data_IF_422246610011
#
_entry.id   IF_422246610011
#
_cell.length_a   1.000
_cell.length_b   1.000
_cell.length_c   1.000
_cell.angle_alpha   90.00
_cell.angle_beta   90.00
_cell.angle_gamma   90.00
#
_symmetry.space_group_name_H-M   'P 1'
#
loop_
_entity.id
_entity.type
_entity.pdbx_description
1 polymer ?
#
# COMPACT_ATOMS: atom_id res chain seq x y z
N UNK A 1 -26.63 58.67 28.61
CA UNK A 1 -26.49 57.63 26.88
C UNK A 1 -26.11 56.43 27.77
N UNK A 2 -26.15 55.68 28.03
CA UNK A 2 -26.17 54.37 27.68
C UNK A 2 -25.04 53.35 27.72
N UNK A 3 -24.57 52.83 29.13
CA UNK A 3 -25.41 51.48 29.19
C UNK A 3 -24.84 49.76 28.44
N UNK A 4 -24.23 49.11 29.58
CA UNK A 4 -24.01 47.98 28.68
C UNK A 4 -22.21 47.95 28.25
N UNK A 5 -21.46 47.50 29.13
CA UNK A 5 -20.38 46.64 29.21
C UNK A 5 -20.20 46.74 30.22
N UNK A 6 -20.44 45.40 31.60
CA UNK A 6 -19.80 44.81 32.93
C UNK A 6 -21.03 44.50 33.51
N UNK A 7 -21.51 42.96 33.12
CA UNK A 7 -21.73 42.10 33.42
C UNK A 7 -21.78 40.74 33.58
N UNK A 8 -21.80 39.48 34.22
CA UNK A 8 -21.60 38.25 33.79
C UNK A 8 -20.04 37.35 33.32
N UNK A 9 -19.45 37.53 34.47
CA UNK A 9 -18.77 36.71 34.70
C UNK A 9 -19.46 35.84 35.31
N UNK A 10 -19.03 34.65 35.33
CA UNK A 10 -19.85 33.74 36.81
C UNK A 10 -21.06 32.43 35.80
N UNK A 11 -20.82 31.60 35.37
CA UNK A 11 -21.22 30.01 35.12
C UNK A 11 -20.35 28.90 34.95
N UNK A 12 -19.30 28.51 36.12
CA UNK A 12 -18.56 27.11 35.90
C UNK A 12 -19.63 26.00 36.73
N UNK A 13 -20.19 25.38 36.23
CA UNK A 13 -21.15 24.13 36.93
C UNK A 13 -21.37 22.86 36.36
N UNK A 14 -20.67 21.83 36.35
CA UNK A 14 -20.83 20.17 35.67
C UNK A 14 -22.38 19.73 35.45
N UNK A 15 -22.95 20.40 34.64
CA UNK A 15 -24.38 20.05 34.51
C UNK A 15 -24.82 20.05 32.74
N UNK A 16 -23.94 19.82 32.03
CA UNK A 16 -24.50 19.81 30.67
C UNK A 16 -24.43 18.55 29.58
N UNK A 17 -24.20 17.38 30.47
CA UNK A 17 -23.90 15.84 29.77
C UNK A 17 -25.10 15.33 29.93
N UNK A 18 -26.63 16.16 30.57
CA UNK A 18 -27.85 15.20 30.67
C UNK A 18 -28.81 15.23 29.64
N UNK A 19 -28.74 16.18 28.48
CA UNK A 19 -29.64 16.26 28.04
C UNK A 19 -29.33 15.99 26.02
N UNK A 20 -28.46 14.90 25.92
CA UNK A 20 -28.29 13.98 24.66
C UNK A 20 -28.35 12.60 24.88
N UNK A 21 -28.90 12.17 25.73
CA UNK A 21 -28.89 11.20 25.83
C UNK A 21 -30.41 9.98 25.38
N UNK A 22 -31.36 10.82 24.61
CA UNK A 22 -33.10 10.46 24.08
C UNK A 22 -33.28 10.94 23.10
N UNK A 23 -32.45 10.49 21.59
CA UNK A 23 -32.95 10.45 20.60
C UNK A 23 -31.73 9.92 19.85
N UNK A 24 -31.71 8.39 20.26
CA UNK A 24 -30.82 6.84 19.37
C UNK A 24 -31.47 5.98 19.85
N UNK A 25 -32.66 5.87 19.88
CA UNK A 25 -33.77 4.90 19.88
C UNK A 25 -34.61 4.28 18.69
N UNK A 26 -34.57 5.03 17.61
CA UNK A 26 -36.09 4.69 16.33
C UNK A 26 -35.46 4.34 14.60
N UNK A 27 -34.33 4.09 15.22
CA UNK A 27 -33.79 3.34 13.79
C UNK A 27 -33.43 1.61 13.50
N UNK A 28 -34.38 1.28 13.99
CA UNK A 28 -34.48 -0.20 13.87
C UNK A 28 -35.11 0.06 12.16
N UNK A 29 -34.74 -0.34 11.23
CA UNK A 29 -34.67 -0.43 9.94
C UNK A 29 -35.22 -1.80 9.96
N UNK A 30 -36.50 -2.72 9.53
CA UNK A 30 -36.67 -3.50 9.25
C UNK A 30 -35.77 -4.18 7.82
N UNK A 31 -34.33 -4.18 7.71
CA UNK A 31 -34.10 -5.32 6.59
C UNK A 31 -34.72 -5.92 7.10
N UNK A 32 -35.52 -6.46 5.79
CA UNK A 32 -36.47 -7.75 5.59
C UNK A 32 -35.47 -8.59 5.40
N UNK A 33 -35.44 -10.04 5.64
CA UNK A 33 -34.58 -11.26 5.16
C UNK A 33 -34.45 -11.36 3.50
N UNK A 34 -33.56 -10.57 3.20
CA UNK A 34 -32.95 -10.58 1.35
C UNK A 34 -32.90 -12.01 1.35
N UNK A 35 -34.24 -12.16 0.23
CA UNK A 35 -34.29 -13.38 -0.21
C UNK A 35 -32.62 -13.73 -1.15
N UNK A 36 -32.15 -14.83 -0.43
CA UNK A 36 -30.42 -15.15 -0.48
C UNK A 36 -30.95 -15.95 -2.06
N UNK A 37 -30.23 -15.37 -3.72
CA UNK A 37 -30.41 -15.10 -4.30
C UNK A 37 -29.84 -16.67 -5.17
N UNK A 38 -29.96 -17.51 -5.50
CA UNK A 38 -28.89 -18.57 -6.13
C UNK A 38 -28.86 -17.87 -7.58
N UNK A 39 -27.49 -18.54 -7.69
CA UNK A 39 -26.20 -17.60 -8.48
C UNK A 39 -24.99 -18.69 -9.17
N UNK A 40 -24.89 -18.61 -10.41
CA UNK A 40 -23.96 -20.13 -11.37
C UNK A 40 -23.03 -18.91 -11.23
N UNK A 41 -21.56 -18.91 -11.29
CA UNK A 41 -20.47 -17.56 -11.07
C UNK A 41 -19.79 -18.59 -12.06
N UNK A 42 -19.53 -17.61 -13.66
CA UNK A 42 -18.57 -18.02 -14.62
C UNK A 42 -17.51 -17.94 -14.23
N UNK A 43 -16.36 -18.50 -14.11
CA UNK A 43 -14.96 -18.18 -13.80
C UNK A 43 -14.20 -17.76 -15.19
N UNK A 44 -12.73 -17.43 -15.09
CA UNK A 44 -12.14 -16.84 -15.97
C UNK A 44 -10.78 -17.99 -16.28
N UNK A 45 -10.01 -17.98 -16.82
CA UNK A 45 -8.92 -19.33 -17.21
C UNK A 45 -9.25 -20.56 -17.31
N UNK A 46 -10.78 -21.05 -17.96
CA UNK A 46 -11.22 -22.37 -18.07
C UNK A 46 -11.51 -23.34 -16.37
N UNK A 47 -11.46 -22.30 -15.12
CA UNK A 47 -11.50 -23.10 -14.38
C UNK A 47 -13.52 -23.31 -13.86
N UNK A 48 -13.98 -24.31 -13.64
CA UNK A 48 -14.87 -24.51 -13.45
C UNK A 48 -16.10 -23.87 -13.04
N UNK A 49 -17.32 -23.85 -13.50
CA UNK A 49 -18.02 -22.48 -12.63
C UNK A 49 -18.48 -23.21 -10.90
N UNK A 50 -19.21 -22.15 -10.34
CA UNK A 50 -19.46 -22.44 -8.89
C UNK A 50 -20.74 -21.90 -8.88
N UNK A 51 -21.77 -22.48 -8.94
CA UNK A 51 -23.34 -22.44 -8.51
C UNK A 51 -23.40 -22.62 -6.61
N UNK A 52 -23.83 -21.15 -6.32
CA UNK A 52 -24.25 -21.08 -4.86
C UNK A 52 -24.93 -19.92 -4.74
N UNK A 53 -25.17 -19.42 -3.84
CA UNK A 53 -26.11 -18.58 -2.65
C UNK A 53 -25.78 -17.33 -2.31
N UNK A 54 -25.73 -16.15 -3.28
CA UNK A 54 -24.86 -15.31 -2.83
C UNK A 54 -25.35 -14.59 -2.04
N UNK A 55 -23.87 -14.53 -1.34
CA UNK A 55 -24.12 -13.44 0.01
C UNK A 55 -23.65 -12.02 0.01
N UNK A 56 -22.51 -11.50 -0.75
CA UNK A 56 -22.77 -10.37 -0.85
C UNK A 56 -21.51 -9.84 -1.81
N UNK A 57 -21.78 -8.66 -2.81
CA UNK A 57 -20.70 -8.76 -3.81
C UNK A 57 -21.07 -6.80 -3.47
N UNK A 58 -19.28 -6.70 -3.66
CA UNK A 58 -18.88 -5.16 -2.91
C UNK A 58 -17.48 -5.22 -4.12
N UNK A 59 -17.24 -4.31 -4.15
CA UNK A 59 -15.97 -3.56 -5.05
C UNK A 59 -14.60 -5.18 -4.22
N UNK A 60 -14.60 -5.13 -3.43
CA UNK A 60 -13.68 -6.02 -2.81
C UNK A 60 -13.71 -7.59 -3.41
N UNK A 61 -14.70 -7.88 -3.12
CA UNK A 61 -15.10 -9.96 -3.67
C UNK A 61 -16.22 -10.05 -3.87
N UNK A 62 -16.59 -10.87 -4.69
CA UNK A 62 -17.86 -11.67 -4.98
C UNK A 62 -18.18 -13.01 -4.07
N UNK A 63 -18.77 -12.69 -2.98
CA UNK A 63 -19.18 -14.03 -1.74
C UNK A 63 -20.41 -14.93 -2.04
N UNK A 64 -20.22 -16.10 -2.18
CA UNK A 64 -21.00 -16.72 -2.11
C UNK A 64 -21.49 -18.22 -1.28
N UNK A 65 -22.28 -19.23 -1.02
CA UNK A 65 -22.15 -20.22 -0.58
C UNK A 65 -22.92 -21.41 -0.69
N UNK A 66 -22.08 -22.18 -1.58
CA UNK A 66 -22.58 -23.81 -2.22
C UNK A 66 -24.19 -24.47 -1.22
N UNK A 67 -24.20 -25.02 -1.91
CA UNK A 67 -25.64 -26.22 -1.12
C UNK A 67 -24.71 -27.08 -0.04
N UNK A 68 -23.28 -27.35 -0.68
CA UNK A 68 -22.57 -28.43 0.17
C UNK A 68 -21.93 -27.33 1.27
N UNK A 69 -22.07 -26.33 1.97
CA UNK A 69 -22.08 -25.03 2.64
C UNK A 69 -20.56 -24.45 2.36
N UNK A 70 -19.76 -24.83 1.96
CA UNK A 70 -18.55 -24.13 1.01
C UNK A 70 -18.58 -22.63 0.88
N UNK A 71 -18.03 -21.97 1.57
CA UNK A 71 -17.96 -20.80 1.28
C UNK A 71 -16.73 -19.91 0.55
N UNK A 72 -16.96 -18.97 -0.24
CA UNK A 72 -15.98 -18.94 -1.92
C UNK A 72 -16.01 -17.28 -1.32
N UNK A 73 -15.04 -16.62 -1.42
CA UNK A 73 -14.39 -14.79 -1.75
C UNK A 73 -13.89 -15.05 -3.01
N UNK A 74 -14.71 -14.41 -3.82
CA UNK A 74 -13.69 -14.51 -5.18
C UNK A 74 -13.46 -13.25 -6.02
N UNK A 75 -12.33 -13.13 -6.24
CA UNK A 75 -11.64 -12.44 -7.00
C UNK A 75 -12.33 -11.40 -8.13
N UNK A 76 -12.58 -10.30 -8.03
CA UNK A 76 -13.14 -10.07 -9.36
C UNK A 76 -12.27 -10.19 -10.53
N UNK A 77 -11.45 -9.90 -10.81
CA UNK A 77 -10.15 -10.70 -12.02
C UNK A 77 -10.58 -11.76 -12.18
N UNK A 78 -10.95 -13.19 -11.59
CA UNK A 78 -11.57 -14.27 -11.81
C UNK A 78 -13.05 -14.44 -12.05
N UNK A 79 -13.70 -13.50 -12.07
CA UNK A 79 -15.40 -13.70 -12.16
C UNK A 79 -15.24 -13.08 -14.09
N UNK A 80 -15.90 -14.54 -14.61
CA UNK A 80 -16.11 -13.97 -16.24
C UNK A 80 -17.93 -13.43 -16.18
N UNK A 81 -19.09 -13.75 -15.85
CA UNK A 81 -19.93 -13.59 -15.17
C UNK A 81 -20.67 -14.51 -14.20
N UNK A 82 -22.15 -13.71 -14.08
CA UNK A 82 -22.99 -14.58 -13.22
C UNK A 82 -24.48 -14.24 -13.34
N UNK A 83 -24.98 -15.36 -13.35
CA UNK A 83 -25.98 -16.02 -13.49
C UNK A 83 -27.14 -15.95 -12.56
N UNK A 84 -28.52 -15.51 -12.56
CA UNK A 84 -28.82 -14.68 -12.67
C UNK A 84 -27.61 -13.10 -12.61
N UNK A 85 -27.77 -12.19 -12.93
CA UNK A 85 -27.15 -10.74 -12.92
C UNK A 85 -28.18 -10.20 -13.10
N UNK A 86 -27.41 -9.19 -11.92
CA UNK A 86 -28.27 -7.71 -11.13
C UNK A 86 -27.73 -6.70 -11.94
N UNK A 87 -28.43 -5.43 -11.49
CA UNK A 87 -27.81 -4.26 -12.30
C UNK A 87 -26.42 -3.72 -10.84
N UNK A 88 -26.33 -4.18 -10.02
CA UNK A 88 -25.60 -4.04 -9.13
C UNK A 88 -24.59 -4.66 -9.05
N UNK A 89 -24.16 -6.11 -9.94
CA UNK A 89 -23.23 -7.25 -10.50
C UNK A 89 -22.47 -6.94 -11.60
N UNK A 90 -23.86 -6.38 -12.48
CA UNK A 90 -23.17 -5.33 -13.89
C UNK A 90 -22.46 -4.45 -14.05
N UNK A 91 -22.74 -3.32 -12.73
CA UNK A 91 -21.34 -2.52 -12.72
C UNK A 91 -20.48 -3.08 -12.15
N UNK A 92 -20.39 -3.88 -11.33
CA UNK A 92 -19.18 -4.55 -10.91
C UNK A 92 -17.99 -5.40 -12.00
N UNK A 93 -18.84 -5.86 -12.90
CA UNK A 93 -18.21 -6.82 -13.88
C UNK A 93 -17.24 -6.33 -14.79
N UNK A 94 -17.79 -4.87 -15.12
CA UNK A 94 -17.15 -3.83 -15.78
C UNK A 94 -15.64 -3.70 -15.77
N UNK A 95 -15.37 -3.51 -14.35
CA UNK A 95 -14.18 -3.32 -13.88
C UNK A 95 -13.25 -4.51 -13.30
N UNK A 96 -13.90 -5.13 -13.13
CA UNK A 96 -13.72 -6.80 -13.38
C UNK A 96 -13.02 -7.33 -14.61
N UNK A 97 -13.65 -7.18 -15.89
CA UNK A 97 -13.28 -7.54 -17.18
C UNK A 97 -11.67 -6.23 -17.32
N UNK A 98 -11.79 -5.18 -17.02
CA UNK A 98 -10.76 -4.26 -16.87
C UNK A 98 -9.36 -4.94 -16.45
N UNK A 99 -9.66 -5.50 -15.14
CA UNK A 99 -8.92 -6.02 -13.79
C UNK A 99 -8.08 -7.07 -14.32
N UNK A 100 -8.71 -8.30 -15.25
CA UNK A 100 -8.48 -9.19 -15.97
C UNK A 100 -7.66 -8.95 -16.95
N UNK A 101 -8.42 -7.88 -17.85
CA UNK A 101 -7.33 -8.08 -19.18
C UNK A 101 -5.57 -7.60 -18.54
N UNK A 102 -5.77 -6.66 -17.69
CA UNK A 102 -4.48 -5.53 -17.42
C UNK A 102 -3.47 -7.07 -16.76
N UNK A 103 -4.02 -7.62 -15.93
CA UNK A 103 -3.24 -8.61 -15.11
C UNK A 103 -3.28 -10.11 -15.93
N UNK A 104 -3.56 -10.22 -17.42
CA UNK A 104 -3.45 -11.38 -18.55
C UNK A 104 -1.99 -10.57 -19.64
N UNK A 105 -2.36 -9.41 -19.61
CA UNK A 105 -1.48 -8.46 -20.07
C UNK A 105 0.11 -8.74 -19.55
N UNK A 106 0.20 -8.21 -18.36
CA UNK A 106 1.52 -8.02 -17.69
C UNK A 106 2.14 -10.05 -17.84
N UNK A 107 0.89 -10.84 -17.55
CA UNK A 107 1.39 -12.29 -17.48
C UNK A 107 2.33 -12.81 -18.82
N UNK A 108 2.19 -12.06 -19.80
CA UNK A 108 2.53 -11.82 -21.26
C UNK A 108 3.61 -10.91 -21.82
N UNK A 109 4.19 -10.45 -20.58
CA UNK A 109 4.72 -9.11 -20.05
C UNK A 109 4.45 -7.59 -21.40
N UNK A 110 3.20 -7.69 -21.37
CA UNK A 110 2.66 -6.77 -22.01
C UNK A 110 2.34 -5.43 -21.48
N UNK A 111 3.51 -5.16 -19.89
CA UNK A 111 3.19 -3.93 -19.31
C UNK A 111 2.46 -2.73 -19.72
N UNK A 112 3.26 -2.46 -20.94
CA UNK A 112 2.82 -1.43 -21.29
C UNK A 112 1.03 -0.89 -21.44
N UNK A 113 0.41 -1.59 -22.16
CA UNK A 113 -0.53 -1.75 -22.44
C UNK A 113 -1.25 -2.32 -20.77
N UNK A 114 -1.08 -2.47 -19.99
CA UNK A 114 -1.39 -3.03 -19.12
C UNK A 114 -1.44 -1.80 -17.75
N UNK A 115 -0.65 -1.17 -17.77
CA UNK A 115 -0.10 0.69 -16.98
C UNK A 115 -1.54 1.25 -17.16
N UNK A 116 -2.06 2.13 -18.24
CA UNK A 116 -2.87 2.68 -18.23
C UNK A 116 -4.35 2.71 -17.16
N UNK A 117 -4.60 1.15 -17.64
CA UNK A 117 -5.86 0.60 -16.62
C UNK A 117 -5.89 -0.05 -15.19
N UNK A 118 -4.42 0.01 -15.05
CA UNK A 118 -4.34 -0.47 -13.16
C UNK A 118 -3.82 0.66 -12.66
N UNK A 119 -3.06 1.59 -13.60
CA UNK A 119 -3.61 3.71 -13.16
C UNK A 119 -5.13 4.28 -12.76
N UNK A 120 -5.74 3.60 -13.50
CA UNK A 120 -6.92 4.25 -13.14
C UNK A 120 -8.27 2.88 -11.96
N UNK A 121 -7.95 1.77 -12.18
CA UNK A 121 -8.39 1.02 -11.19
C UNK A 121 -7.87 1.27 -9.71
N UNK A 122 -6.15 1.76 -9.55
CA UNK A 122 -6.01 1.74 -8.75
C UNK A 122 -5.99 3.14 -7.70
N UNK A 123 -6.48 4.35 -8.44
CA UNK A 123 -6.95 5.35 -8.06
C UNK A 123 -9.07 4.35 -7.15
N UNK A 124 -9.78 3.99 -7.51
CA UNK A 124 -10.70 3.00 -6.75
C UNK A 124 -9.96 2.26 -5.95
N UNK A 125 -9.13 1.78 -5.91
CA UNK A 125 -8.98 0.45 -5.08
C UNK A 125 -7.75 0.76 -3.62
N UNK A 126 -6.94 1.91 -3.95
CA UNK A 126 -6.04 2.30 -2.85
C UNK A 126 -7.06 2.55 -1.51
N UNK A 127 -6.72 1.59 -0.62
CA UNK A 127 -6.53 2.43 0.62
C UNK A 127 -7.74 0.75 1.67
N UNK A 128 -8.23 0.16 0.37
CA UNK A 128 -8.48 -0.78 0.45
C UNK A 128 -8.19 -1.77 0.98
N UNK A 129 -9.00 -3.03 1.58
CA UNK A 129 -8.06 -4.31 2.23
C UNK A 129 -8.95 -5.32 2.36
N UNK A 130 -8.51 -5.67 0.34
CA UNK A 130 -8.92 -7.14 -0.25
C UNK A 130 -7.74 -7.74 -1.24
N UNK A 131 -8.36 -8.98 -1.15
CA UNK A 131 -7.35 -9.38 -2.39
C UNK A 131 -7.46 -8.80 -3.90
N UNK A 132 -8.45 -8.44 -3.87
CA UNK A 132 -8.58 -7.35 -5.46
C UNK A 132 -7.88 -6.29 -5.40
N UNK A 133 -7.86 -5.44 -4.37
CA UNK A 133 -6.97 -4.47 -4.36
C UNK A 133 -5.58 -4.56 -4.33
N UNK A 134 -4.99 -5.72 -3.66
CA UNK A 134 -3.77 -6.34 -3.87
C UNK A 134 -3.24 -6.76 -5.10
N UNK A 135 -3.95 -7.27 -6.07
CA UNK A 135 -3.80 -7.36 -7.89
C UNK A 135 -3.63 -6.26 -8.13
N UNK A 136 -4.64 -5.24 -8.15
CA UNK A 136 -4.60 -4.29 -8.46
C UNK A 136 -3.19 -3.17 -8.56
N UNK A 137 -2.88 -3.13 -7.24
CA UNK A 137 -1.64 -2.42 -6.52
C UNK A 137 -0.28 -3.42 -6.95
N UNK A 138 0.09 -4.55 -7.04
CA UNK A 138 0.69 -5.57 -7.43
C UNK A 138 1.08 -5.08 -8.62
N UNK A 139 -0.02 -5.18 -9.48
CA UNK A 139 -0.05 -4.86 -10.71
C UNK A 139 0.72 -3.56 -11.05
N UNK A 140 -0.12 -2.53 -10.97
CA UNK A 140 0.50 -1.43 -11.24
C UNK A 140 2.16 -1.59 -10.47
N UNK A 141 2.88 -1.60 -9.53
CA UNK A 141 3.92 -1.57 -9.08
C UNK A 141 4.57 -2.93 -10.51
N UNK A 142 4.43 -3.74 -10.90
CA UNK A 142 5.00 -4.06 -11.92
C UNK A 142 5.45 -3.57 -13.05
N UNK A 143 4.09 -2.91 -13.35
CA UNK A 143 4.77 -2.26 -14.63
C UNK A 143 5.41 -1.02 -14.75
N UNK A 144 5.33 -0.13 -13.69
CA UNK A 144 6.32 0.76 -13.73
C UNK A 144 8.07 0.03 -13.01
N UNK A 145 7.85 -0.49 -12.34
CA UNK A 145 9.48 -1.65 -12.48
C UNK A 145 9.51 -2.11 -13.56
N UNK A 146 8.88 -2.14 -14.36
CA UNK A 146 9.15 -3.30 -15.60
C UNK A 146 10.35 -1.79 -16.93
N UNK A 147 9.22 -0.51 -16.90
CA UNK A 147 9.60 0.27 -17.39
C UNK A 147 10.61 1.37 -16.79
N UNK A 148 11.25 0.83 -15.84
CA UNK A 148 12.37 1.47 -14.57
C UNK A 148 11.54 2.48 -14.09
N UNK A 149 10.56 2.74 -14.06
CA UNK A 149 10.32 4.54 -13.33
C UNK A 149 10.23 4.07 -11.61
N UNK A 150 11.31 3.98 -11.03
CA UNK A 150 11.76 3.52 -9.59
C UNK A 150 10.84 4.48 -8.51
N UNK A 151 10.52 5.63 -9.48
CA UNK A 151 9.69 7.02 -8.33
C UNK A 151 8.50 6.48 -8.24
N UNK A 152 7.82 6.44 -9.77
CA UNK A 152 6.51 5.84 -9.54
C UNK A 152 6.21 4.65 -9.02
N UNK A 153 7.04 3.81 -8.40
CA UNK A 153 6.99 2.77 -8.21
C UNK A 153 6.50 2.81 -6.64
N UNK A 154 7.26 4.13 -5.87
CA UNK A 154 6.86 3.93 -4.19
C UNK A 154 5.55 3.30 -4.02
N UNK A 155 4.74 4.18 -4.61
CA UNK A 155 3.63 4.53 -3.73
C UNK A 155 2.92 3.02 -4.29
N UNK A 156 2.69 2.45 -4.90
CA UNK A 156 2.19 0.94 -4.90
C UNK A 156 3.03 0.24 -4.20
N UNK A 157 4.33 -0.02 -4.11
CA UNK A 157 5.39 -0.68 -2.97
C UNK A 157 4.85 -0.44 -1.74
N UNK A 158 4.56 0.54 -1.62
CA UNK A 158 3.82 0.65 -0.05
C UNK A 158 2.71 0.34 0.40
N UNK A 159 1.79 0.47 -1.14
CA UNK A 159 -0.08 0.22 -0.76
C UNK A 159 0.39 -1.36 -0.35
N UNK A 160 1.53 -2.02 -1.60
CA UNK A 160 1.14 -3.72 -1.47
C UNK A 160 2.26 -4.06 -0.43
N UNK A 161 2.82 -3.73 0.32
CA UNK A 161 3.13 -3.88 1.32
C UNK A 161 2.35 -3.55 2.95
N UNK A 162 1.83 -2.82 2.65
CA UNK A 162 0.46 -2.42 3.71
C UNK A 162 -0.59 -3.84 3.67
N UNK A 163 -0.72 -3.83 1.91
CA UNK A 163 -1.69 -5.54 2.18
C UNK A 163 -0.72 -6.41 2.55
N UNK A 164 -0.07 -7.02 2.42
CA UNK A 164 0.60 -8.20 2.64
C UNK A 164 1.08 -7.82 4.02
N UNK A 165 1.12 -6.93 4.71
CA UNK A 165 1.49 -6.53 6.27
C UNK A 165 -0.34 -7.21 6.96
N UNK A 166 -1.00 -6.73 6.33
CA UNK A 166 -2.31 -7.31 6.79
C UNK A 166 -3.02 -8.62 7.05
N UNK A 167 -1.70 -9.74 6.35
CA UNK A 167 -2.20 -10.75 5.80
C UNK A 167 -2.81 -10.66 4.53
N UNK A 168 -2.91 -9.78 3.94
CA UNK A 168 -3.60 -9.92 2.79
C UNK A 168 -2.30 -10.60 1.76
N UNK A 169 -3.20 -11.99 0.96
CA UNK A 169 -2.34 -12.78 -0.06
C UNK A 169 -3.33 -13.16 -1.30
N UNK A 170 -2.52 -13.31 -2.33
CA UNK A 170 -2.62 -13.46 -3.65
C UNK A 170 -2.12 -14.33 -4.45
N UNK A 171 -2.62 -14.98 -5.33
CA UNK A 171 -1.80 -16.23 -6.24
C UNK A 171 -1.87 -15.36 -8.03
N UNK A 172 -2.21 -14.59 -8.20
CA UNK A 172 -2.63 -13.73 -9.30
C UNK A 172 -1.44 -13.95 -10.57
N UNK A 173 -0.14 -13.74 -9.66
CA UNK A 173 1.32 -13.63 -10.29
C UNK A 173 1.97 -14.54 -9.31
N UNK A 174 1.66 -15.54 -9.53
CA UNK A 174 2.38 -16.81 -9.02
C UNK A 174 3.06 -17.58 -9.93
N UNK A 175 2.86 -17.00 -11.23
CA UNK A 175 3.83 -17.80 -11.85
C UNK A 175 5.53 -16.70 -11.99
N UNK A 176 5.27 -15.64 -11.83
CA UNK A 176 6.24 -14.05 -11.45
C UNK A 176 7.51 -14.47 -10.91
N UNK A 177 7.97 -13.45 -10.48
CA UNK A 177 8.99 -13.61 -9.50
C UNK A 177 8.90 -12.47 -8.14
N UNK A 178 8.42 -12.51 -6.77
CA UNK A 178 7.70 -11.67 -6.00
C UNK A 178 8.23 -10.47 -6.20
N UNK A 179 7.14 -9.25 -6.33
CA UNK A 179 7.43 -8.09 -6.69
C UNK A 179 8.18 -7.49 -5.12
N UNK A 180 7.74 -7.74 -3.81
CA UNK A 180 8.67 -7.74 -3.05
C UNK A 180 9.31 -8.63 -2.13
N UNK A 181 10.12 -8.33 -1.40
CA UNK A 181 10.79 -9.52 -0.56
C UNK A 181 9.67 -9.29 0.34
N UNK A 182 9.65 -11.09 1.29
CA UNK A 182 8.56 -11.44 1.52
C UNK A 182 8.85 -11.07 3.32
N UNK A 183 10.48 -10.78 3.57
CA UNK A 183 11.06 -10.12 4.70
C UNK A 183 10.59 -8.84 4.86
N UNK A 184 11.41 -8.21 3.92
CA UNK A 184 11.05 -6.68 4.19
C UNK A 184 10.54 -6.29 3.74
N UNK A 185 9.59 -6.38 2.64
CA UNK A 185 8.15 -5.83 2.35
C UNK A 185 8.77 -5.08 1.15
N UNK A 186 10.21 -4.36 0.84
CA UNK A 186 10.69 -3.58 0.09
C UNK A 186 10.59 -4.26 -1.39
N UNK A 187 10.04 -3.20 -2.46
CA UNK A 187 10.67 -3.32 -4.05
C UNK A 187 12.35 -3.54 -4.41
N UNK A 188 12.44 -4.44 -4.45
CA UNK A 188 14.32 -4.46 -4.74
C UNK A 188 14.43 -3.62 -5.87
N UNK A 189 13.95 -3.47 -6.90
CA UNK A 189 13.79 -2.01 -7.89
C UNK A 189 13.66 -0.85 -7.60
N UNK A 190 12.62 -0.65 -6.39
CA UNK A 190 12.43 1.01 -6.32
C UNK A 190 13.24 1.38 -4.45
N UNK A 191 14.80 1.18 -5.09
CA UNK A 191 16.01 1.81 -4.14
C UNK A 191 15.02 3.50 -3.68
N UNK A 192 15.59 3.63 -2.23
CA UNK A 192 15.67 5.51 -1.80
C UNK A 192 16.55 6.25 -2.41
N UNK A 193 16.46 5.90 -3.98
CA UNK A 193 18.00 6.92 -4.73
C UNK A 193 16.86 7.89 -5.85
N UNK A 194 16.77 8.79 -5.57
CA UNK A 194 15.18 9.38 -6.04
C UNK A 194 16.12 10.34 -7.14
N UNK A 195 16.03 10.54 -8.34
CA UNK A 195 16.48 11.47 -9.20
C UNK A 195 15.37 12.63 -8.91
N UNK A 196 15.76 13.68 -9.28
CA UNK A 196 15.58 15.31 -9.66
C UNK A 196 14.39 15.25 -10.52
N UNK A 197 13.32 15.47 -10.61
CA UNK A 197 12.64 16.30 -11.56
C UNK A 197 11.02 16.31 -11.36
N UNK A 198 10.13 16.21 -11.82
CA UNK A 198 8.49 16.07 -11.86
C UNK A 198 7.64 14.86 -11.13
N UNK A 199 8.47 13.77 -11.28
CA UNK A 199 8.15 12.29 -10.82
C UNK A 199 8.28 12.83 -9.36
N UNK A 200 9.41 13.24 -8.94
CA UNK A 200 9.87 13.51 -7.40
C UNK A 200 8.69 14.36 -6.60
N UNK A 201 8.29 15.37 -7.14
CA UNK A 201 7.49 16.88 -6.51
C UNK A 201 6.35 15.70 -6.67
N UNK A 202 5.67 14.96 -7.35
CA UNK A 202 4.71 14.41 -7.72
C UNK A 202 4.67 13.21 -6.51
N UNK A 203 5.49 12.54 -6.31
CA UNK A 203 5.99 11.57 -5.05
C UNK A 203 5.60 12.04 -3.65
N UNK A 204 6.52 13.25 -3.59
CA UNK A 204 6.41 14.06 -2.51
C UNK A 204 4.89 14.96 -2.21
N UNK A 205 3.80 14.98 -2.97
CA UNK A 205 2.60 15.19 -2.82
C UNK A 205 1.81 14.10 -2.03
N UNK A 206 2.10 12.80 -2.54
CA UNK A 206 1.14 11.93 -2.76
C UNK A 206 1.81 11.45 -0.87
N UNK A 207 2.94 11.05 -0.87
CA UNK A 207 3.42 10.64 0.63
C UNK A 207 2.85 11.49 1.34
N UNK A 208 2.79 13.11 1.25
CA UNK A 208 2.51 13.82 2.25
C UNK A 208 0.97 13.50 2.26
N UNK A 209 -0.46 12.77 1.64
CA UNK A 209 -1.52 12.32 1.91
C UNK A 209 -1.73 11.64 2.12
N UNK A 210 -0.85 10.62 1.68
CA UNK A 210 -1.13 9.21 1.91
C UNK A 210 -0.62 8.14 3.78
N UNK A 211 -2.12 7.99 4.22
CA UNK A 211 -1.82 7.51 5.69
C UNK A 211 -2.00 6.02 6.00
N UNK A 212 -1.41 5.65 5.83
CA UNK A 212 -1.03 3.76 5.60
C UNK A 212 -1.46 3.15 7.47
N UNK A 213 -2.20 2.99 7.68
CA UNK A 213 -2.56 2.03 9.23
C UNK A 213 -1.89 1.24 9.74
N UNK A 214 -0.84 0.63 8.87
CA UNK A 214 -0.06 -0.13 8.97
C UNK A 214 1.42 0.29 9.82
N UNK A 215 1.83 0.46 11.26
CA UNK A 215 3.03 0.95 11.90
C UNK A 215 4.15 0.49 11.32
N UNK A 216 4.30 -0.39 10.61
CA UNK A 216 5.86 -0.66 9.89
C UNK A 216 5.56 -0.02 8.65
N UNK A 217 4.87 -0.11 7.43
CA UNK A 217 4.40 1.13 6.53
C UNK A 217 4.53 2.41 6.64
N UNK A 218 4.03 3.08 7.86
CA UNK A 218 3.97 4.03 8.00
C UNK A 218 5.22 4.69 8.26
N UNK A 219 6.37 3.90 8.93
CA UNK A 219 7.51 3.86 9.16
C UNK A 219 8.11 3.82 7.57
N UNK A 220 8.39 2.91 6.82
CA UNK A 220 8.99 3.07 5.48
C UNK A 220 8.21 4.54 4.95
N UNK A 221 7.14 4.97 4.85
CA UNK A 221 7.02 5.92 3.96
C UNK A 221 7.28 7.02 4.98
N UNK A 222 7.57 7.61 6.06
CA UNK A 222 7.98 8.66 6.83
C UNK A 222 10.03 8.40 6.21
N UNK A 223 10.45 7.43 5.91
CA UNK A 223 11.76 6.98 5.79
C UNK A 223 11.84 7.77 4.02
N UNK A 224 11.18 7.01 2.99
CA UNK A 224 11.04 7.96 1.90
C UNK A 224 10.91 9.24 2.11
N UNK A 225 9.98 9.72 2.70
CA UNK A 225 9.46 11.35 2.62
C UNK A 225 11.05 12.18 2.90
N UNK A 226 11.72 11.37 3.53
CA UNK A 226 12.79 11.39 4.34
C UNK A 226 14.04 11.66 2.91
N UNK A 227 14.29 10.79 2.31
CA UNK A 227 14.52 10.55 0.98
C UNK A 227 14.04 11.76 0.05
N UNK A 228 12.88 11.84 -0.01
CA UNK A 228 12.63 12.85 -1.06
C UNK A 228 13.07 14.20 -0.83
N UNK A 229 12.90 14.59 0.83
CA UNK A 229 13.88 15.95 1.16
C UNK A 229 15.02 15.95 0.62
N UNK A 230 15.77 15.22 1.04
CA UNK A 230 17.18 15.32 0.75
C UNK A 230 17.69 15.47 -0.75
N UNK A 231 16.82 14.54 -1.55
CA UNK A 231 16.80 14.89 -2.95
C UNK A 231 16.33 15.52 -3.60
N UNK A 232 16.00 16.76 -2.77
CA UNK A 232 15.02 18.15 -3.38
C UNK A 232 15.85 19.04 -2.87
N UNK A 233 16.52 18.99 -1.75
CA UNK A 233 17.54 20.18 -1.44
C UNK A 233 18.69 19.81 -2.33
N UNK A 234 19.22 18.64 -2.99
CA UNK A 234 19.89 18.57 -3.94
C UNK A 234 21.89 18.43 -3.17
N UNK A 235 21.49 18.50 -1.96
CA UNK A 235 22.65 18.34 -1.37
C UNK A 235 22.03 16.58 -0.28
N UNK A 236 22.81 16.17 -0.71
CA UNK A 236 23.32 14.80 1.26
C UNK A 236 23.34 15.52 2.26
N UNK A 237 23.07 17.11 2.67
CA UNK A 237 23.37 17.44 4.27
C UNK A 237 23.22 16.20 5.19
N UNK A 238 24.06 16.23 5.87
CA UNK A 238 23.90 15.34 6.80
C UNK A 238 22.36 15.64 7.85
N UNK A 239 21.37 15.92 7.49
CA UNK A 239 20.41 15.76 8.51
C UNK A 239 20.48 14.86 9.61
N UNK A 240 20.33 15.42 10.34
CA UNK A 240 20.95 14.74 12.14
C UNK A 240 19.44 14.04 12.60
N UNK A 241 18.42 14.47 11.82
CA UNK A 241 17.35 14.07 12.24
C UNK A 241 16.41 13.35 11.32
N UNK A 242 17.03 11.93 11.19
CA UNK A 242 16.40 10.34 10.54
C UNK A 242 15.52 10.20 11.11
N UNK A 243 14.04 9.95 10.87
CA UNK A 243 12.83 9.98 11.89
C UNK A 243 12.90 8.44 12.83
N UNK A 244 13.02 9.05 14.23
CA UNK A 244 13.20 7.88 14.96
C UNK A 244 12.65 6.79 15.16
N UNK A 245 13.21 5.54 15.60
CA UNK A 245 12.57 3.81 15.06
C UNK A 245 12.10 4.03 16.17
N UNK A 246 10.39 3.44 15.49
CA UNK A 246 9.80 2.93 16.64
C UNK A 246 10.17 1.96 17.57
N UNK A 247 9.67 2.02 18.74
CA UNK A 247 10.60 0.65 19.56
C UNK A 247 9.90 -0.15 19.48
N UNK A 248 8.59 -0.47 18.30
CA UNK A 248 8.61 -1.59 17.70
C UNK A 248 9.46 -2.16 17.13
N UNK A 249 10.12 -1.21 16.36
CA UNK A 249 11.34 -1.78 15.28
C UNK A 249 12.54 -1.79 15.83
N UNK A 250 12.65 -1.53 16.66
CA UNK A 250 14.08 -2.12 17.95
C UNK A 250 13.82 -3.17 18.55
N UNK A 251 12.64 -3.74 18.73
CA UNK A 251 12.86 -4.89 19.65
C UNK A 251 12.54 -6.24 18.68
N UNK A 252 12.46 -5.94 17.43
CA UNK A 252 11.51 -6.84 16.94
C UNK A 252 12.64 -7.56 16.39
N UNK A 253 12.24 -9.32 16.34
CA UNK A 253 13.35 -10.28 16.47
C UNK A 253 13.74 -10.06 14.80
N UNK A 254 15.23 -10.50 14.73
CA UNK A 254 15.87 -10.36 13.34
C UNK A 254 14.98 -12.05 12.62
N UNK A 255 14.38 -12.60 13.21
CA UNK A 255 13.91 -13.69 12.81
C UNK A 255 12.29 -14.01 13.06
N UNK A 256 11.63 -13.52 11.68
CA UNK A 256 10.28 -14.39 12.04
C UNK A 256 8.81 -13.49 12.55
N UNK A 257 8.70 -12.85 13.64
CA UNK A 257 7.77 -11.98 13.50
C UNK A 257 6.98 -11.00 13.12
N UNK A 258 8.07 -10.01 13.06
CA UNK A 258 8.15 -8.63 12.40
C UNK A 258 8.22 -8.31 10.90
N UNK A 259 6.59 -8.72 10.35
CA UNK A 259 6.85 -8.57 8.48
C UNK A 259 7.23 -6.76 8.62
N UNK A 260 7.93 -6.31 7.91
CA UNK A 260 8.07 -5.17 7.22
C UNK A 260 9.32 -4.32 8.33
N UNK A 261 9.77 -4.90 9.44
CA UNK A 261 10.29 -4.30 10.25
C UNK A 261 11.70 -4.47 9.67
N UNK A 262 11.92 -5.18 9.19
CA UNK A 262 13.32 -5.65 8.65
C UNK A 262 13.65 -4.79 7.46
N UNK A 263 12.44 -4.02 6.64
CA UNK A 263 12.28 -3.15 5.56
C UNK A 263 13.33 -1.59 6.42
N UNK A 264 12.21 -1.89 6.97
CA UNK A 264 12.02 -0.12 8.09
C UNK A 264 13.67 0.21 8.68
N UNK A 265 13.99 -0.82 9.38
CA UNK A 265 15.78 -1.16 9.61
C UNK A 265 16.45 -0.89 8.50
N UNK A 266 16.56 -1.67 7.71
CA UNK A 266 17.14 -1.58 6.35
C UNK A 266 17.24 -0.31 6.01
N UNK A 267 16.22 0.31 5.14
CA UNK A 267 15.82 1.83 5.46
C UNK A 267 16.69 2.37 5.53
N UNK A 268 16.32 2.50 7.14
CA UNK A 268 16.96 3.54 8.05
C UNK A 268 18.22 3.44 7.89
N UNK A 269 19.17 2.22 7.93
CA UNK A 269 20.30 2.05 7.86
C UNK A 269 21.22 2.87 5.97
N UNK A 270 20.41 2.22 5.27
CA UNK A 270 21.35 2.84 4.09
C UNK A 270 21.05 4.36 3.81
N UNK A 271 19.90 5.08 4.33
CA UNK A 271 19.94 6.93 4.67
C UNK A 271 20.97 7.05 5.95
N UNK A 272 21.44 6.60 6.96
CA UNK A 272 22.33 6.63 8.06
C UNK A 272 23.31 6.45 7.51
N UNK A 273 23.90 5.45 6.79
CA UNK A 273 24.90 5.50 6.00
C UNK A 273 25.09 6.20 4.73
N UNK A 274 24.55 6.78 3.91
CA UNK A 274 24.65 7.57 2.65
C UNK A 274 25.06 9.14 3.71
N UNK A 275 24.24 9.30 4.72
CA UNK A 275 24.83 10.68 5.46
C UNK A 275 25.99 10.57 6.36
N UNK A 276 26.91 9.38 6.32
CA UNK A 276 27.68 9.03 6.98
C UNK A 276 28.33 8.46 8.49
N UNK A 277 27.39 7.99 8.83
CA UNK A 277 27.11 7.02 9.69
C UNK A 277 27.88 5.95 10.07
N UNK A 278 29.02 5.96 10.43
CA UNK A 278 30.04 5.12 10.43
C UNK A 278 29.68 3.49 11.11
N UNK A 279 28.44 3.80 12.03
CA UNK A 279 28.22 2.22 12.64
C UNK A 279 27.22 2.04 11.83
N UNK A 280 26.38 2.61 10.86
CA UNK A 280 25.48 1.87 10.04
C UNK A 280 26.22 1.59 8.60
N UNK A 281 27.25 2.26 8.06
CA UNK A 281 28.09 1.87 7.07
C UNK A 281 28.91 0.83 7.56
N UNK A 282 29.68 0.38 8.42
CA UNK A 282 30.08 -1.44 8.36
C UNK A 282 28.89 -1.93 9.41
N UNK A 283 28.01 -1.64 9.32
CA UNK A 283 26.26 -2.57 9.32
C UNK A 283 26.72 -2.98 8.14
N UNK A 284 26.47 -2.38 6.93
CA UNK A 284 25.79 -2.28 5.38
C UNK A 284 27.12 -3.16 5.10
N UNK A 285 28.32 -2.74 5.13
CA UNK A 285 29.23 -3.79 4.45
C UNK A 285 29.49 -5.30 4.64
N UNK A 286 28.92 -5.68 5.90
CA UNK A 286 28.17 -6.99 6.15
C UNK A 286 27.20 -7.70 4.91
N UNK A 287 26.36 -6.77 4.64
CA UNK A 287 26.01 -7.31 3.07
C UNK A 287 26.55 -7.07 2.05
N UNK A 288 27.35 -6.18 2.04
CA UNK A 288 28.10 -6.68 0.63
C UNK A 288 29.07 -8.21 0.40
N UNK A 289 28.48 -8.27 -0.45
CA UNK A 289 29.05 -9.84 -1.14
C UNK A 289 28.22 -10.93 -1.34
N UNK A 290 27.16 -10.25 -0.65
CA UNK A 290 25.75 -11.06 -0.56
C UNK A 290 25.27 -11.83 -2.03
N UNK A 291 25.65 -10.99 -2.54
CA UNK A 291 24.92 -11.43 -4.27
C UNK A 291 23.78 -10.81 -4.33
N UNK A 292 23.16 -10.70 -3.33
CA UNK A 292 21.32 -10.02 -3.67
C UNK A 292 21.17 -8.84 -3.20
N UNK A 293 19.87 -8.39 -3.89
CA UNK A 293 19.61 -6.73 -4.30
C UNK A 293 19.77 -5.78 -3.17
N UNK A 294 19.74 -6.56 -1.70
CA UNK A 294 19.94 -5.58 -0.55
C UNK A 294 21.54 -5.33 -0.61
N UNK A 295 22.74 -6.10 -1.25
CA UNK A 295 24.09 -6.21 -1.57
C UNK A 295 24.76 -4.86 -1.88
N UNK A 296 23.60 -4.75 -3.50
CA UNK A 296 23.60 -3.76 -4.28
C UNK A 296 23.18 -2.75 -3.90
N UNK A 297 22.00 -2.37 -3.08
CA UNK A 297 21.77 -1.33 -2.37
C UNK A 297 22.75 -0.83 -1.09
N UNK A 298 23.51 -1.60 -0.68
CA UNK A 298 24.17 -1.28 0.90
C UNK A 298 25.56 -1.01 0.07
N UNK A 299 26.04 -1.33 -1.31
CA UNK A 299 27.53 -0.73 -2.04
C UNK A 299 26.93 0.94 -2.27
N UNK A 300 26.26 0.98 -3.01
CA UNK A 300 25.42 2.29 -3.69
C UNK A 300 26.27 2.54 -2.34
N UNK A 301 24.75 3.06 -1.76
CA UNK A 301 25.11 3.98 -0.27
C UNK A 301 25.98 3.85 0.33
N UNK A 302 26.81 3.38 0.98
CA UNK A 302 28.37 2.88 1.35
C UNK A 302 29.06 4.04 -0.25
N UNK A 303 28.73 3.68 -1.16
CA UNK A 303 29.73 4.42 -1.98
C UNK A 303 29.32 6.05 -2.29
N UNK A 304 28.46 6.46 -1.93
CA UNK A 304 27.81 7.57 -1.79
C UNK A 304 28.48 8.66 -0.86
N UNK A 305 28.64 7.85 0.41
CA UNK A 305 28.70 8.80 1.52
C UNK A 305 30.52 8.77 1.16
N UNK A 306 31.23 8.31 0.28
CA UNK A 306 32.61 8.23 0.18
C UNK A 306 32.99 9.52 -0.86
N UNK A 307 31.96 9.53 -1.43
CA UNK A 307 32.34 10.80 -2.21
C UNK A 307 32.48 12.18 -2.13
N UNK A 308 33.84 12.96 -1.90
CA UNK A 308 33.21 14.13 -1.61
C UNK A 308 32.24 15.17 -1.98
N UNK A 309 31.58 15.56 -1.51
CA UNK A 309 30.98 16.94 -1.53
C UNK A 309 31.28 17.86 -2.40
N UNK A 310 30.91 17.12 -3.93
CA UNK A 310 31.32 18.58 -5.07
C UNK A 310 30.96 20.04 -4.07
N UNK A 311 32.10 20.47 -3.97
CA UNK A 311 31.43 22.02 -3.71
C UNK A 311 30.71 22.37 -4.29
N UNK A 312 29.18 23.14 -3.58
CA UNK A 312 28.73 23.80 -4.26
C UNK A 312 29.00 24.23 -5.17
N UNK A 313 28.45 24.60 -7.10
CA UNK A 313 28.72 25.49 -8.28
C UNK A 313 28.10 26.48 -7.65
N UNK A 314 29.33 27.18 -7.46
CA UNK A 314 28.43 28.92 -7.22
C UNK A 314 27.69 29.41 -8.59
#
# INVERSE_FOLDING_TARGET
MSALAHFAAVLRGPLRHLAVALALASSLACAGPARAQEIVVERRGGAPPIAGRLRSADEDALRLVTESGAEYALRWDVVRTVTPSTETLERLLGPAESLWRARTRIERDDTELAEPILAELFEVYRGRTSETALVVTEGLLRCRVARGDAVGAIIPALEAARLRALGVATDAFASMPPALDPTTLLCPQAPPVLPQGPALERLQHELETWQPSEPSVAAMADLYRHAVEVAADGALEVHEDLPPLPAAAANAPSAGSGVGWAGVRLLRQLLAAAAGDAPSAANLRRLVGGGDWRAAWASFFIGAAAMPSSEPRA
#
